data_IF_450723636132
#
_entry.id   IF_450723636132
#
_cell.length_a   1.000
_cell.length_b   1.000
_cell.length_c   1.000
_cell.angle_alpha   90.00
_cell.angle_beta   90.00
_cell.angle_gamma   90.00
#
_symmetry.space_group_name_H-M   'P 1'
#
loop_
_entity.id
_entity.type
_entity.pdbx_description
1 polymer ?
#
# COMPACT_ATOMS: atom_id res chain seq x y z
N UNK A 1 -15.97 -16.48 4.26
CA UNK A 1 -15.67 -17.03 3.30
C UNK A 1 -15.52 -16.22 1.90
N UNK A 2 -16.86 -15.68 1.45
CA UNK A 2 -16.93 -14.69 0.70
C UNK A 2 -15.84 -13.20 0.53
N UNK A 3 -15.93 -12.89 1.68
CA UNK A 3 -14.72 -12.05 1.89
C UNK A 3 -13.41 -11.67 1.51
N UNK A 4 -13.04 -13.13 1.57
CA UNK A 4 -11.76 -13.88 1.61
C UNK A 4 -11.34 -14.11 -0.30
N UNK A 5 -12.51 -14.64 -0.79
CA UNK A 5 -13.00 -14.65 -2.17
C UNK A 5 -12.41 -13.62 -2.96
N UNK A 6 -13.70 -12.44 -2.37
CA UNK A 6 -13.62 -11.41 -3.10
C UNK A 6 -12.24 -10.03 -2.69
N UNK A 7 -10.97 -10.55 -2.19
CA UNK A 7 -10.23 -10.34 -1.57
C UNK A 7 -9.12 -11.05 -2.90
N UNK A 8 -9.36 -12.61 -2.68
CA UNK A 8 -8.44 -13.15 -3.71
C UNK A 8 -8.81 -13.50 -5.24
N UNK A 9 -9.89 -13.05 -6.10
CA UNK A 9 -10.22 -13.24 -6.74
C UNK A 9 -10.78 -11.92 -7.69
N UNK A 10 -10.88 -10.82 -7.26
CA UNK A 10 -11.27 -9.21 -7.69
C UNK A 10 -10.37 -8.60 -7.20
N UNK A 11 -10.31 -8.11 -6.18
CA UNK A 11 -9.77 -6.63 -5.27
C UNK A 11 -8.14 -7.20 -5.72
N UNK A 12 -7.38 -7.72 -5.36
CA UNK A 12 -6.08 -7.86 -4.91
C UNK A 12 -5.87 -8.09 -6.47
N UNK A 13 -6.21 -9.03 -7.07
CA UNK A 13 -5.76 -9.53 -8.26
C UNK A 13 -5.24 -8.04 -9.41
N UNK A 14 -6.70 -7.66 -9.46
CA UNK A 14 -7.14 -6.10 -10.66
C UNK A 14 -6.03 -5.51 -9.99
N UNK A 15 -5.62 -4.83 -8.78
CA UNK A 15 -4.86 -3.65 -8.29
C UNK A 15 -3.26 -4.14 -8.28
N UNK A 16 -2.99 -5.56 -8.29
CA UNK A 16 -1.75 -5.56 -8.58
C UNK A 16 -1.18 -5.51 -10.01
N UNK A 17 -2.54 -5.91 -11.09
CA UNK A 17 -1.89 -5.83 -12.55
C UNK A 17 -2.20 -4.37 -12.65
N UNK A 18 -2.93 -3.64 -11.72
CA UNK A 18 -2.72 -2.41 -12.20
C UNK A 18 -1.32 -1.47 -12.22
N UNK A 19 -0.87 -1.42 -10.89
CA UNK A 19 0.29 -1.27 -10.04
C UNK A 19 1.27 -1.85 -11.47
N UNK A 20 1.44 -3.46 -11.77
CA UNK A 20 2.59 -4.01 -12.61
C UNK A 20 2.80 -3.25 -13.56
N UNK A 21 1.50 -2.78 -14.31
CA UNK A 21 1.48 -1.91 -15.89
C UNK A 21 2.44 -0.20 -15.36
N UNK A 22 2.41 0.37 -13.90
CA UNK A 22 2.39 1.45 -13.85
C UNK A 22 4.23 1.37 -13.36
N UNK A 23 4.30 -0.04 -12.71
CA UNK A 23 5.85 -0.11 -12.25
C UNK A 23 6.88 -0.22 -13.34
N UNK A 24 6.09 -1.14 -14.43
CA UNK A 24 6.72 -1.22 -15.80
C UNK A 24 7.26 0.23 -16.61
N UNK A 25 5.92 0.81 -16.24
CA UNK A 25 6.10 1.77 -17.29
C UNK A 25 7.04 3.11 -16.75
N UNK A 26 7.39 2.73 -15.68
CA UNK A 26 8.36 4.07 -14.56
C UNK A 26 9.61 3.64 -14.94
N UNK A 27 9.63 2.38 -14.56
CA UNK A 27 11.13 1.68 -14.43
C UNK A 27 11.71 1.60 -15.84
N UNK A 28 10.77 1.71 -17.08
CA UNK A 28 11.40 2.02 -18.42
C UNK A 28 12.20 3.10 -18.25
N UNK A 29 11.68 3.95 -18.07
CA UNK A 29 11.76 5.54 -18.11
C UNK A 29 13.21 5.87 -17.61
N UNK A 30 13.32 4.95 -16.06
CA UNK A 30 14.07 5.13 -15.29
C UNK A 30 15.28 4.44 -15.37
N UNK A 31 15.62 3.83 -16.17
CA UNK A 31 16.69 2.78 -16.43
C UNK A 31 16.94 3.95 -17.79
N UNK A 32 16.54 4.85 -18.07
CA UNK A 32 17.26 5.50 -19.55
C UNK A 32 17.75 6.57 -19.01
N UNK A 33 17.28 7.26 -18.07
CA UNK A 33 18.35 8.19 -17.65
C UNK A 33 18.13 8.01 -15.61
N UNK A 34 19.11 8.64 -15.44
CA UNK A 34 19.71 8.78 -13.88
C UNK A 34 18.73 9.89 -13.38
N UNK A 35 18.45 10.93 -13.95
CA UNK A 35 17.84 12.04 -13.39
C UNK A 35 16.38 11.68 -13.30
N UNK A 36 15.47 11.12 -14.26
CA UNK A 36 14.23 10.14 -13.95
C UNK A 36 14.39 9.41 -12.74
N UNK A 37 15.31 8.74 -13.07
CA UNK A 37 15.47 7.80 -12.04
C UNK A 37 15.07 8.20 -10.50
N UNK A 38 16.05 9.32 -10.23
CA UNK A 38 16.34 10.17 -8.89
C UNK A 38 14.55 10.92 -8.62
N UNK A 39 14.15 11.23 -9.69
CA UNK A 39 12.43 11.91 -9.72
C UNK A 39 11.70 10.71 -9.26
N UNK A 40 11.74 9.84 -9.75
CA UNK A 40 10.26 8.38 -9.77
C UNK A 40 10.90 7.48 -8.56
N UNK A 41 11.75 7.58 -7.69
CA UNK A 41 12.69 6.47 -7.37
C UNK A 41 11.54 6.21 -5.84
N UNK A 42 11.03 7.58 -5.35
CA UNK A 42 10.21 7.88 -3.72
C UNK A 42 8.77 6.97 -4.78
N UNK A 43 8.18 7.54 -5.37
CA UNK A 43 6.79 6.74 -6.35
C UNK A 43 6.73 5.60 -6.49
N UNK A 44 8.01 5.34 -7.31
CA UNK A 44 8.17 4.00 -7.30
C UNK A 44 8.10 2.91 -6.47
N UNK A 45 8.96 3.31 -5.41
CA UNK A 45 9.25 2.14 -4.25
C UNK A 45 7.83 2.02 -3.35
N UNK A 46 7.15 3.92 -3.38
CA UNK A 46 5.85 3.65 -2.83
C UNK A 46 4.71 2.60 -3.74
N UNK A 47 4.59 2.80 -4.82
CA UNK A 47 3.58 1.28 -5.69
C UNK A 47 4.38 0.25 -5.46
N UNK A 48 5.43 0.07 -5.11
CA UNK A 48 6.35 -1.37 -5.06
C UNK A 48 5.92 -1.69 -3.91
N UNK A 49 5.91 -1.13 -3.31
CA UNK A 49 5.59 -1.83 -1.27
C UNK A 49 4.30 -2.64 -1.54
N UNK A 50 2.91 -1.72 -1.31
CA UNK A 50 1.62 -2.68 -1.53
C UNK A 50 1.45 -3.74 -2.65
N UNK A 51 2.64 -3.34 -3.76
CA UNK A 51 1.83 -4.33 -4.79
C UNK A 51 2.82 -5.47 -4.36
N UNK A 52 4.22 -5.42 -3.85
CA UNK A 52 4.47 -6.70 -3.18
C UNK A 52 4.00 -7.01 -2.02
N UNK A 53 3.40 -6.49 -0.76
CA UNK A 53 2.44 -6.55 0.03
C UNK A 53 1.29 -7.59 -0.25
N UNK A 54 0.40 -7.71 -1.76
CA UNK A 54 -0.70 -7.91 -1.91
C UNK A 54 -0.30 -9.23 -2.70
N UNK A 55 0.83 -9.33 -3.30
CA UNK A 55 0.99 -10.67 -4.02
C UNK A 55 1.47 -11.42 -2.62
N UNK A 56 2.10 -11.11 -1.69
CA UNK A 56 2.38 -11.69 -0.56
C UNK A 56 1.38 -12.30 0.18
N UNK A 57 0.12 -10.80 0.43
CA UNK A 57 -1.19 -12.20 0.88
C UNK A 57 -2.08 -12.99 0.13
N UNK A 58 -1.75 -12.51 -1.00
CA UNK A 58 -2.51 -13.71 -2.40
C UNK A 58 -1.48 -15.38 -2.09
N UNK A 59 -0.35 -14.91 -2.38
CA UNK A 59 0.32 -15.66 -2.12
C UNK A 59 0.09 -16.97 -0.99
N UNK A 60 -0.16 -16.44 0.24
CA UNK A 60 -0.02 -16.52 1.75
C UNK A 60 -1.74 -17.37 1.95
N UNK A 61 -2.45 -16.47 1.49
CA UNK A 61 -3.97 -17.19 1.88
C UNK A 61 -4.13 -18.35 0.60
N UNK A 62 -3.72 -18.63 -0.66
CA UNK A 62 -3.85 -20.01 -1.30
C UNK A 62 -2.99 -20.83 -0.85
N UNK A 63 -1.83 -20.09 -0.04
CA UNK A 63 -0.80 -21.56 0.46
C UNK A 63 -1.77 -22.16 1.53
N UNK A 64 -2.59 -21.77 2.16
CA UNK A 64 -3.31 -22.03 3.60
C UNK A 64 -4.50 -22.22 3.13
N UNK A 65 -5.29 -22.38 2.10
CA UNK A 65 -6.27 -22.71 1.80
C UNK A 65 -7.47 -21.86 2.39
N UNK A 66 -7.18 -20.43 2.56
CA UNK A 66 -7.70 -19.71 3.70
C UNK A 66 -9.21 -19.77 3.20
N UNK A 67 -9.71 -19.76 1.91
CA UNK A 67 -10.98 -19.58 1.63
C UNK A 67 -11.35 -21.37 2.48
N UNK A 68 -11.32 -22.06 2.27
CA UNK A 68 -11.45 -23.74 3.03
C UNK A 68 -11.68 -23.50 4.03
N UNK A 69 -10.29 -22.89 4.78
CA UNK A 69 -10.46 -22.52 6.39
C UNK A 69 -12.09 -22.08 6.99
N UNK A 70 -12.24 -20.84 6.19
CA UNK A 70 -13.35 -20.07 6.47
C UNK A 70 -14.57 -20.49 6.12
N UNK A 71 -14.84 -21.30 5.03
CA UNK A 71 -16.10 -22.05 4.81
C UNK A 71 -16.19 -23.38 5.67
N UNK A 72 -15.02 -24.03 6.80
CA UNK A 72 -15.38 -24.81 7.30
C UNK A 72 -15.79 -24.59 8.75
N UNK A 73 -15.40 -23.19 8.79
CA UNK A 73 -15.84 -22.12 10.33
C UNK A 73 -16.74 -21.74 10.32
N UNK A 74 -17.53 -21.57 8.77
CA UNK A 74 -18.72 -21.29 8.75
C UNK A 74 -19.55 -22.41 8.64
N UNK A 75 -19.36 -23.80 8.56
CA UNK A 75 -20.42 -24.84 8.74
C UNK A 75 -20.29 -25.22 10.07
N UNK A 76 -19.51 -25.55 10.83
CA UNK A 76 -18.97 -25.19 11.70
C UNK A 76 -20.44 -23.89 12.79
N UNK A 77 -20.28 -22.55 12.68
CA UNK A 77 -21.20 -21.60 13.00
C UNK A 77 -22.62 -22.11 12.63
N UNK A 78 -22.66 -22.40 11.17
CA UNK A 78 -24.33 -22.81 10.91
C UNK A 78 -24.65 -24.27 11.49
N UNK A 79 -23.97 -25.23 11.94
CA UNK A 79 -24.71 -26.00 12.79
C UNK A 79 -24.69 -25.79 14.63
N UNK A 80 -23.72 -24.83 14.90
CA UNK A 80 -24.27 -24.08 16.17
C UNK A 80 -25.23 -23.18 16.43
N UNK A 81 -25.81 -22.62 15.21
CA UNK A 81 -27.07 -21.49 14.90
C UNK A 81 -27.84 -22.75 15.67
N UNK A 82 -28.03 -23.46 14.43
CA UNK A 82 -29.05 -24.52 14.38
C UNK A 82 -29.63 -25.23 15.14
N UNK A 83 -28.54 -26.02 16.23
CA UNK A 83 -28.76 -26.24 17.46
C UNK A 83 -29.55 -25.39 18.39
N UNK A 84 -30.21 -24.69 18.47
CA UNK A 84 -31.02 -23.99 19.40
C UNK A 84 -31.86 -22.84 18.63
N UNK A 85 -33.42 -22.88 18.98
CA UNK A 85 -34.18 -22.08 18.32
C UNK A 85 -33.87 -20.19 18.84
N UNK A 86 -33.67 -20.20 19.34
CA UNK A 86 -33.22 -18.31 20.18
C UNK A 86 -32.18 -18.08 19.03
N UNK A 87 -30.62 -19.10 18.83
CA UNK A 87 -29.59 -18.68 17.76
C UNK A 87 -30.08 -18.71 16.79
N UNK A 88 -31.07 -19.33 16.20
CA UNK A 88 -31.50 -19.38 14.99
C UNK A 88 -32.53 -18.29 14.50
N UNK A 89 -33.21 -17.61 15.31
CA UNK A 89 -34.09 -17.11 15.05
C UNK A 89 -33.07 -15.19 15.15
N UNK A 90 -31.62 -15.49 15.74
CA UNK A 90 -30.93 -14.29 15.91
C UNK A 90 -30.03 -14.03 14.47
N UNK A 91 -29.79 -15.25 13.96
CA UNK A 91 -28.74 -15.55 13.46
C UNK A 91 -28.14 -16.56 12.06
N UNK A 92 -29.48 -16.88 11.47
CA UNK A 92 -30.07 -17.78 10.65
C UNK A 92 -29.52 -17.21 9.14
N UNK A 93 -29.61 -15.89 8.77
CA UNK A 93 -29.45 -15.29 7.37
C UNK A 93 -28.00 -14.63 7.65
N UNK A 94 -26.90 -14.94 8.29
CA UNK A 94 -25.66 -13.77 8.56
C UNK A 94 -25.14 -14.05 7.48
N UNK A 95 -25.17 -15.39 7.24
CA UNK A 95 -24.07 -16.01 5.78
C UNK A 95 -24.36 -15.84 4.77
N UNK A 96 -25.80 -15.82 4.07
CA UNK A 96 -26.89 -15.49 2.98
C UNK A 96 -26.76 -13.88 2.93
N UNK A 97 -27.03 -13.04 3.72
CA UNK A 97 -26.55 -11.83 3.69
C UNK A 97 -25.19 -11.67 3.63
N UNK A 98 -24.13 -12.34 4.05
CA UNK A 98 -22.84 -12.03 3.45
C UNK A 98 -22.86 -11.86 1.89
N UNK A 99 -23.25 -13.14 1.25
CA UNK A 99 -23.09 -13.47 -0.06
C UNK A 99 -23.80 -12.58 -1.03
N UNK A 100 -24.85 -12.27 -0.18
CA UNK A 100 -25.91 -11.06 -1.16
C UNK A 100 -25.07 -10.02 -1.30
N UNK A 101 -25.03 -9.15 -0.17
CA UNK A 101 -23.98 -7.98 -0.06
C UNK A 101 -22.50 -8.00 -0.53
N UNK A 102 -21.84 -9.02 -0.96
CA UNK A 102 -20.46 -8.93 -1.45
C UNK A 102 -21.14 -9.09 -3.00
N UNK A 103 -21.16 -9.97 -3.12
CA UNK A 103 -22.24 -9.87 -4.81
C UNK A 103 -22.95 -8.63 -5.30
N UNK A 104 -23.67 -7.93 -4.65
CA UNK A 104 -24.00 -6.41 -4.41
C UNK A 104 -22.65 -5.44 -4.88
N UNK A 105 -21.88 -5.70 -4.01
CA UNK A 105 -20.76 -4.62 -3.59
C UNK A 105 -19.88 -4.91 -4.69
N UNK A 106 -19.51 -5.79 -5.29
CA UNK A 106 -18.22 -6.22 -6.53
C UNK A 106 -18.22 -4.96 -7.09
N UNK A 107 -19.42 -4.58 -8.03
CA UNK A 107 -19.12 -3.93 -9.43
C UNK A 107 -18.71 -2.64 -8.86
N UNK A 108 -19.21 -2.10 -7.67
CA UNK A 108 -19.16 -0.54 -6.95
C UNK A 108 -18.08 -1.02 -6.47
N UNK A 109 -17.00 -1.98 -5.75
CA UNK A 109 -15.77 -1.86 -5.05
C UNK A 109 -14.63 -2.09 -6.27
N UNK A 110 -15.18 -2.72 -7.51
CA UNK A 110 -14.42 -2.93 -8.22
C UNK A 110 -13.93 -1.08 -8.75
N UNK A 111 -15.33 -0.67 -9.23
CA UNK A 111 -15.24 0.68 -9.92
C UNK A 111 -14.59 2.15 -8.81
N UNK A 112 -14.79 1.53 -7.19
CA UNK A 112 -13.92 2.42 -6.28
C UNK A 112 -12.17 2.03 -6.62
N UNK A 113 -12.16 1.13 -6.29
CA UNK A 113 -10.76 1.17 -6.94
C UNK A 113 -10.01 1.10 -8.07
N UNK A 114 -10.92 1.20 -9.01
CA UNK A 114 -10.53 1.75 -10.48
C UNK A 114 -10.08 3.16 -10.61
N UNK A 115 -11.01 3.79 -9.28
CA UNK A 115 -10.95 5.37 -9.43
C UNK A 115 -9.69 5.46 -8.66
N UNK A 116 -9.54 5.11 -7.61
CA UNK A 116 -8.16 5.32 -7.14
C UNK A 116 -6.87 4.64 -7.82
N UNK A 117 -6.88 3.24 -8.26
CA UNK A 117 -5.42 2.85 -8.92
C UNK A 117 -5.15 2.75 -10.35
N UNK A 118 -5.82 3.45 -11.16
CA UNK A 118 -5.82 3.87 -12.29
C UNK A 118 -6.19 5.31 -12.53
N UNK A 119 -7.54 5.84 -12.08
CA UNK A 119 -7.70 7.58 -12.76
C UNK A 119 -7.13 8.08 -11.47
N UNK A 120 -6.65 8.23 -10.40
CA UNK A 120 -6.01 8.63 -9.66
C UNK A 120 -4.38 8.62 -9.56
N UNK A 121 -4.02 7.67 -10.22
CA UNK A 121 -2.51 7.12 -10.49
C UNK A 121 -1.89 8.01 -11.23
N UNK A 122 -2.72 8.61 -12.31
CA UNK A 122 -2.47 9.96 -13.19
C UNK A 122 -1.59 11.15 -12.31
N UNK A 123 -0.79 11.48 -12.43
CA UNK A 123 -0.45 12.61 -11.96
C UNK A 123 -0.98 14.36 -12.08
N UNK A 124 -1.37 14.42 -12.89
CA UNK A 124 -1.82 15.39 -13.63
C UNK A 124 -3.81 15.56 -13.19
N UNK A 125 -3.92 14.26 -12.98
CA UNK A 125 -5.36 14.35 -12.33
C UNK A 125 -5.48 14.79 -10.83
N UNK A 126 -4.08 14.54 -10.59
CA UNK A 126 -4.18 15.13 -9.04
C UNK A 126 -3.74 16.39 -8.82
N UNK A 127 -2.79 16.93 -9.94
CA UNK A 127 -2.39 18.29 -9.77
C UNK A 127 -3.37 19.18 -10.53
N UNK A 128 -3.98 18.92 -11.87
CA UNK A 128 -4.99 19.90 -12.52
C UNK A 128 -6.05 20.17 -11.24
N UNK A 129 -6.88 19.47 -10.38
CA UNK A 129 -8.02 20.12 -9.55
C UNK A 129 -7.17 21.07 -8.30
N UNK A 130 -6.24 20.72 -8.51
CA UNK A 130 -5.53 21.42 -6.49
C UNK A 130 -5.19 22.23 -7.38
N UNK A 131 -4.29 22.92 -8.44
CA UNK A 131 -4.25 24.05 -9.07
C UNK A 131 -5.61 25.33 -9.11
N UNK A 132 -6.69 24.46 -10.00
CA UNK A 132 -8.02 24.79 -10.17
C UNK A 132 -8.70 25.34 -8.70
N UNK A 133 -8.58 24.31 -7.86
CA UNK A 133 -9.06 24.70 -6.52
C UNK A 133 -8.58 25.71 -5.63
N UNK A 134 -7.39 25.75 -5.73
CA UNK A 134 -6.45 27.06 -5.33
C UNK A 134 -7.05 28.09 -6.19
N UNK A 135 -6.67 28.31 -7.15
CA UNK A 135 -6.89 29.49 -8.19
C UNK A 135 -8.80 30.19 -7.87
N UNK A 136 -9.77 29.22 -8.04
CA UNK A 136 -11.05 29.16 -7.04
C UNK A 136 -11.45 29.87 -5.55
N UNK A 137 -10.41 29.70 -4.94
CA UNK A 137 -10.23 29.61 -3.37
C UNK A 137 -9.46 31.48 -2.97
N UNK A 138 -8.93 31.88 -4.37
CA UNK A 138 -8.45 33.47 -4.43
C UNK A 138 -7.03 33.21 -3.89
N UNK A 139 -6.55 31.99 -3.58
CA UNK A 139 -4.94 31.59 -3.18
C UNK A 139 -4.06 32.47 -3.97
N UNK A 140 -2.88 33.21 -3.18
CA UNK A 140 -1.99 34.17 -3.51
C UNK A 140 -1.08 33.34 -4.81
N UNK A 141 -0.69 34.17 -5.35
CA UNK A 141 0.19 33.70 -7.26
C UNK A 141 1.44 33.34 -6.61
N UNK A 142 2.21 33.74 -5.33
CA UNK A 142 3.40 33.21 -4.88
C UNK A 142 2.93 31.92 -4.30
N UNK A 143 1.97 31.42 -3.45
CA UNK A 143 1.85 30.11 -3.06
C UNK A 143 1.34 29.32 -4.51
N UNK A 144 0.46 30.20 -5.80
CA UNK A 144 0.82 28.82 -6.93
C UNK A 144 1.89 28.41 -7.71
N UNK A 145 2.52 29.11 -7.75
CA UNK A 145 3.86 29.21 -8.07
C UNK A 145 4.99 28.48 -7.36
N UNK A 146 4.65 28.42 -5.83
CA UNK A 146 5.93 27.52 -5.08
C UNK A 146 4.71 26.01 -5.62
N UNK A 147 3.77 25.83 -5.61
CA UNK A 147 2.87 24.38 -5.87
C UNK A 147 3.42 23.71 -7.26
N UNK A 148 3.65 24.69 -7.81
CA UNK A 148 4.39 24.36 -9.75
C UNK A 148 5.69 24.05 -9.42
N UNK A 149 6.18 24.84 -8.66
CA UNK A 149 8.13 24.24 -8.63
C UNK A 149 7.86 23.02 -7.91
N UNK A 150 7.11 22.93 -6.73
CA UNK A 150 7.00 21.78 -6.12
C UNK A 150 6.60 20.38 -7.08
N UNK A 151 5.78 20.60 -7.74
CA UNK A 151 5.14 19.50 -8.78
C UNK A 151 6.10 18.88 -9.30
N UNK A 152 6.60 20.44 -10.44
CA UNK A 152 7.40 20.11 -11.20
C UNK A 152 9.11 19.20 -10.63
N UNK A 153 9.39 19.59 -9.92
CA UNK A 153 10.28 19.07 -9.26
C UNK A 153 10.71 17.55 -9.86
N UNK A 154 9.76 16.47 -9.78
CA UNK A 154 10.09 15.63 -9.48
C UNK A 154 8.58 14.66 -10.74
N UNK A 155 8.29 15.30 -11.47
CA UNK A 155 7.41 15.60 -12.79
C UNK A 155 8.04 15.00 -13.85
N UNK A 156 7.68 14.20 -14.64
CA UNK A 156 8.21 13.66 -16.06
C UNK A 156 7.21 13.36 -17.03
N UNK A 157 6.68 14.24 -17.72
CA UNK A 157 5.44 13.96 -18.59
C UNK A 157 5.23 12.78 -19.55
N UNK A 158 6.25 12.00 -19.75
CA UNK A 158 6.39 11.43 -20.68
C UNK A 158 6.04 9.84 -20.28
N UNK A 159 6.36 9.89 -18.58
CA UNK A 159 5.46 8.56 -17.87
C UNK A 159 4.31 8.49 -17.05
N UNK A 160 4.01 10.40 -17.38
CA UNK A 160 2.91 10.41 -17.05
C UNK A 160 1.59 9.92 -18.20
N UNK A 161 2.21 10.45 -19.27
CA UNK A 161 1.17 10.19 -20.50
C UNK A 161 1.18 8.85 -20.71
N UNK A 162 1.93 8.21 -20.92
CA UNK A 162 2.12 6.78 -21.16
C UNK A 162 0.91 5.35 -19.85
N UNK A 163 1.50 6.40 -18.51
CA UNK A 163 0.41 6.07 -17.46
C UNK A 163 -1.07 6.46 -17.89
N UNK A 164 -1.23 7.54 -18.17
CA UNK A 164 -2.64 7.67 -18.38
C UNK A 164 -3.36 7.37 -19.68
N UNK A 165 -2.53 7.12 -20.73
CA UNK A 165 -3.10 5.90 -22.07
C UNK A 165 -3.43 4.32 -21.60
N UNK A 166 -2.38 3.74 -20.54
CA UNK A 166 -2.47 2.72 -20.27
C UNK A 166 -3.62 2.59 -18.63
N UNK A 167 -3.75 3.27 -18.36
CA UNK A 167 -4.87 3.41 -16.90
C UNK A 167 -5.87 3.56 -17.55
N UNK A 168 -6.01 4.52 -18.87
CA UNK A 168 -7.70 4.60 -19.55
C UNK A 168 -7.82 3.00 -20.44
N UNK A 169 -7.08 2.63 -20.47
CA UNK A 169 -7.40 1.20 -21.43
C UNK A 169 -7.60 0.10 -20.45
N UNK A 170 -7.16 0.15 -19.37
CA UNK A 170 -7.08 -0.68 -18.34
C UNK A 170 -8.81 -0.55 -17.55
N UNK A 171 -8.75 0.78 -17.44
CA UNK A 171 -10.11 1.56 -16.89
C UNK A 171 -11.40 0.42 -17.96
N UNK A 172 -11.06 0.99 -19.11
CA UNK A 172 -12.33 0.61 -20.32
C UNK A 172 -12.50 -0.95 -20.68
N UNK A 173 -11.35 -1.83 -20.15
CA UNK A 173 -11.66 -3.30 -20.37
C UNK A 173 -12.50 -3.82 -19.17
N UNK A 174 -12.12 -3.41 -17.74
CA UNK A 174 -12.49 -3.74 -16.87
C UNK A 174 -13.62 -3.43 -16.28
N UNK A 175 -13.84 -1.98 -16.73
CA UNK A 175 -15.49 -1.55 -16.56
C UNK A 175 -16.67 -2.00 -17.01
N UNK A 176 -17.54 -2.08 -16.00
CA UNK A 176 -19.10 -2.66 -16.07
C UNK A 176 -19.36 -0.91 -17.31
N UNK A 177 -20.09 -1.62 -18.41
CA UNK A 177 -20.58 -0.47 -19.36
C UNK A 177 -21.13 0.88 -18.80
N UNK A 178 -21.85 0.63 -17.70
CA UNK A 178 -22.61 1.47 -16.81
C UNK A 178 -21.65 2.67 -16.15
N UNK A 179 -20.18 2.48 -16.34
CA UNK A 179 -19.39 2.81 -15.41
C UNK A 179 -18.27 3.56 -16.63
N UNK A 180 -18.49 3.82 -17.53
CA UNK A 180 -17.68 4.21 -18.78
C UNK A 180 -18.23 5.85 -19.21
N UNK A 181 -17.06 6.63 -19.07
CA UNK A 181 -17.53 8.18 -18.86
C UNK A 181 -17.62 7.93 -20.52
N UNK A 182 -18.20 9.38 -21.01
CA UNK A 182 -18.31 9.34 -22.20
C UNK A 182 -16.99 9.98 -23.20
N UNK A 183 -15.76 10.47 -22.65
CA UNK A 183 -14.45 10.33 -23.09
C UNK A 183 -14.16 8.89 -23.97
N UNK A 184 -14.49 8.07 -23.65
CA UNK A 184 -14.79 6.74 -24.47
C UNK A 184 -14.91 6.75 -25.76
N UNK A 185 -16.35 7.65 -25.77
CA UNK A 185 -16.96 7.30 -27.51
C UNK A 185 -16.26 8.22 -27.93
N UNK A 186 -15.09 9.46 -27.75
CA UNK A 186 -13.94 10.04 -28.25
C UNK A 186 -12.93 9.43 -28.77
N UNK A 187 -12.73 8.67 -27.45
CA UNK A 187 -11.59 7.85 -28.16
C UNK A 187 -11.76 6.98 -29.47
N UNK A 188 -12.74 6.05 -29.15
CA UNK A 188 -13.61 5.27 -29.70
C UNK A 188 -13.46 5.66 -31.86
N UNK A 189 -14.00 6.85 -31.53
CA UNK A 189 -14.79 7.73 -32.96
C UNK A 189 -13.18 8.30 -33.26
N UNK A 190 -12.90 9.16 -32.92
CA UNK A 190 -11.62 10.46 -33.24
C UNK A 190 -10.72 9.70 -33.27
N UNK A 191 -9.96 8.42 -32.38
CA UNK A 191 -8.28 7.80 -32.32
C UNK A 191 -8.80 6.20 -32.75
N UNK A 192 -9.91 5.22 -32.81
CA UNK A 192 -10.02 4.12 -33.04
C UNK A 192 -9.80 3.39 -31.98
N UNK A 193 -9.56 3.86 -30.81
CA UNK A 193 -9.33 2.93 -29.92
C UNK A 193 -8.18 3.21 -29.59
N UNK A 194 -7.03 3.69 -30.21
CA UNK A 194 -5.65 4.07 -29.75
C UNK A 194 -5.67 5.37 -28.35
N UNK A 195 -5.37 4.58 -27.30
CA UNK A 195 -5.29 5.30 -26.37
C UNK A 195 -3.90 6.29 -25.84
N UNK A 196 -2.76 5.56 -26.76
CA UNK A 196 -1.67 6.06 -27.20
C UNK A 196 -1.68 7.48 -27.80
N UNK A 197 -2.56 7.66 -28.79
CA UNK A 197 -3.00 8.99 -29.40
C UNK A 197 -3.73 9.89 -28.73
N UNK A 198 -4.65 9.21 -28.44
CA UNK A 198 -5.68 10.26 -27.15
C UNK A 198 -4.78 10.27 -26.25
N UNK A 199 -4.00 9.99 -25.63
CA UNK A 199 -2.85 10.61 -24.39
C UNK A 199 -1.97 11.58 -24.83
N UNK A 200 -1.23 11.67 -26.03
CA UNK A 200 -0.05 12.46 -26.86
C UNK A 200 -1.19 13.56 -27.32
N UNK A 201 -2.44 13.89 -27.73
CA UNK A 201 -2.89 14.73 -28.08
C UNK A 201 -3.77 15.65 -27.05
N UNK A 202 -3.48 14.94 -26.16
CA UNK A 202 -4.15 15.45 -24.50
C UNK A 202 -3.23 15.90 -24.42
N UNK A 203 -2.17 15.26 -24.11
CA UNK A 203 -0.98 16.04 -23.43
C UNK A 203 0.01 16.93 -24.24
N UNK A 204 -0.61 17.25 -25.43
CA UNK A 204 -0.16 18.20 -25.80
C UNK A 204 -0.69 19.87 -25.94
N UNK A 205 -2.52 19.44 -25.85
CA UNK A 205 -3.37 20.35 -25.77
C UNK A 205 -2.97 21.29 -23.63
N UNK A 206 -3.02 20.31 -23.05
CA UNK A 206 -3.45 20.49 -21.94
C UNK A 206 -1.98 21.33 -21.41
N UNK A 207 -2.61 22.56 -20.56
CA UNK A 207 -1.40 23.33 -19.84
C UNK A 207 -0.52 22.81 -19.24
N UNK A 208 -0.75 21.99 -18.02
CA UNK A 208 -0.59 21.43 -16.91
C UNK A 208 0.39 20.24 -17.35
N UNK A 209 0.84 19.83 -18.44
CA UNK A 209 2.12 19.55 -18.51
C UNK A 209 3.48 19.74 -18.70
N UNK A 210 3.41 21.38 -19.26
CA UNK A 210 4.45 22.13 -19.33
C UNK A 210 4.81 22.81 -17.63
N UNK A 211 6.03 23.37 -17.36
CA UNK A 211 5.78 24.59 -16.33
C UNK A 211 6.09 25.46 -16.37
N UNK A 212 6.57 25.69 -17.98
CA UNK A 212 6.49 27.15 -18.80
C UNK A 212 5.32 27.38 -19.17
N UNK A 213 4.36 26.85 -19.65
CA UNK A 213 2.85 26.94 -19.74
C UNK A 213 2.02 27.31 -18.02
N UNK A 214 2.57 26.26 -17.38
CA UNK A 214 1.65 26.52 -15.82
C UNK A 214 2.17 28.12 -14.92
N UNK A 215 3.44 28.53 -15.47
CA UNK A 215 3.79 29.78 -14.81
C UNK A 215 3.28 30.70 -15.69
N UNK A 216 2.76 30.33 -16.82
CA UNK A 216 1.84 31.67 -17.74
C UNK A 216 0.82 31.76 -17.02
N UNK A 217 0.17 30.62 -17.37
CA UNK A 217 -1.04 30.46 -16.40
C UNK A 217 -1.14 31.22 -14.92
N UNK A 218 -0.42 30.84 -14.24
CA UNK A 218 -0.33 31.65 -13.20
C UNK A 218 0.04 32.99 -12.84
N UNK A 219 1.04 33.51 -13.75
CA UNK A 219 1.10 35.34 -14.23
C UNK A 219 -0.51 35.92 -14.67
N UNK A 220 -1.18 34.59 -15.48
CA UNK A 220 -2.34 35.70 -16.04
C UNK A 220 -3.46 35.51 -14.83
N UNK A 221 -3.09 34.37 -14.21
CA UNK A 221 -4.38 34.40 -13.40
C UNK A 221 -3.66 35.95 -11.99
N UNK A 222 -2.82 36.09 -11.98
CA UNK A 222 -2.73 37.53 -11.20
C UNK A 222 -2.55 38.63 -11.76
N UNK A 223 -3.14 38.83 -13.33
CA UNK A 223 -3.50 40.21 -13.76
C UNK A 223 -4.96 39.32 -13.90
N UNK A 224 -5.83 38.58 -14.59
CA UNK A 224 -7.08 38.22 -14.67
C UNK A 224 -7.71 36.61 -13.97
N UNK A 225 -7.64 36.88 -12.85
CA UNK A 225 -8.28 35.55 -12.20
C UNK A 225 -9.17 34.46 -12.93
N UNK A 226 -10.95 35.42 -13.22
CA UNK A 226 -11.60 35.00 -14.01
C UNK A 226 -11.24 34.08 -15.24
N UNK A 227 -10.72 34.81 -15.68
CA UNK A 227 -9.73 34.41 -17.21
C UNK A 227 -9.02 33.20 -17.32
N UNK A 228 -8.37 33.20 -16.17
CA UNK A 228 -7.55 32.61 -15.73
C UNK A 228 -8.00 30.99 -15.22
N UNK A 229 -9.54 30.83 -14.15
CA UNK A 229 -9.63 29.83 -14.01
C UNK A 229 -10.81 29.30 -14.99
N UNK A 230 -11.08 29.93 -16.15
CA UNK A 230 -12.09 29.44 -17.25
C UNK A 230 -11.29 29.00 -17.90
N UNK A 231 -9.81 29.07 -18.09
CA UNK A 231 -8.78 28.81 -19.21
C UNK A 231 -8.94 26.89 -18.49
N UNK A 232 -8.51 26.81 -17.04
CA UNK A 232 -8.16 25.92 -16.52
C UNK A 232 -9.85 24.86 -16.38
N UNK A 233 -10.76 25.34 -16.12
CA UNK A 233 -11.90 24.37 -16.26
C UNK A 233 -11.93 24.02 -17.78
N UNK A 234 -11.73 24.67 -18.84
CA UNK A 234 -11.58 23.78 -20.15
C UNK A 234 -10.54 23.37 -20.60
N UNK A 235 -9.57 23.12 -19.80
CA UNK A 235 -8.44 21.96 -20.07
C UNK A 235 -8.50 20.66 -20.36
N UNK A 236 -8.29 20.06 -21.02
CA UNK A 236 -8.84 18.75 -21.22
C UNK A 236 -8.65 17.79 -19.97
N UNK A 237 -7.30 18.30 -19.31
CA UNK A 237 -7.21 17.04 -17.97
C UNK A 237 -8.52 17.10 -17.33
N UNK A 238 -8.79 18.43 -16.72
CA UNK A 238 -9.70 18.76 -16.20
C UNK A 238 -11.59 18.58 -16.54
N UNK A 239 -11.64 18.43 -17.74
CA UNK A 239 -12.98 17.87 -18.58
C UNK A 239 -13.10 16.41 -18.10
N UNK A 240 -11.98 15.52 -18.89
CA UNK A 240 -12.01 14.45 -18.29
C UNK A 240 -12.17 13.83 -17.38
N UNK A 241 -11.11 14.42 -16.36
CA UNK A 241 -11.51 14.09 -15.05
C UNK A 241 -12.52 13.89 -13.82
N UNK A 242 -13.40 15.05 -14.68
CA UNK A 242 -14.76 15.62 -14.14
C UNK A 242 -15.76 14.68 -14.72
N UNK A 243 -15.26 14.09 -15.74
CA UNK A 243 -16.49 12.71 -16.09
C UNK A 243 -16.77 11.62 -15.12
N UNK A 244 -14.81 11.44 -15.23
CA UNK A 244 -15.04 10.00 -14.17
C UNK A 244 -15.63 10.38 -12.43
N UNK A 245 -15.60 11.99 -12.41
CA UNK A 245 -15.77 12.20 -11.04
C UNK A 245 -17.18 12.25 -10.57
N UNK A 246 -17.48 12.61 -12.32
CA UNK A 246 -19.54 12.69 -11.91
C UNK A 246 -20.00 11.12 -11.75
N UNK A 247 -19.26 10.54 -12.58
CA UNK A 247 -19.89 8.95 -12.20
C UNK A 247 -19.46 8.39 -11.38
N UNK A 248 -18.44 9.11 -10.41
CA UNK A 248 -17.76 8.03 -9.06
C UNK A 248 -18.73 8.62 -8.20
N UNK A 249 -18.80 10.21 -7.91
CA UNK A 249 -19.86 10.75 -6.94
C UNK A 249 -21.29 10.73 -6.70
N UNK A 250 -21.77 10.26 -8.22
CA UNK A 250 -23.11 10.38 -8.15
C UNK A 250 -24.01 8.52 -8.07
N UNK A 251 -23.42 8.08 -9.21
CA UNK A 251 -23.24 7.07 -9.35
C UNK A 251 -23.09 5.94 -8.75
N UNK A 252 -21.19 6.03 -8.08
CA UNK A 252 -20.81 4.47 -7.71
C UNK A 252 -21.19 4.97 -6.04
N UNK A 253 -20.18 6.06 -5.49
CA UNK A 253 -19.89 5.76 -4.02
C UNK A 253 -21.36 6.28 -3.40
N UNK A 254 -22.23 6.73 -3.28
CA UNK A 254 -23.95 6.64 -2.97
C UNK A 254 -23.91 4.83 -2.39
N UNK A 255 -24.33 4.14 -3.84
CA UNK A 255 -24.44 2.90 -4.09
C UNK A 255 -23.59 2.25 -3.15
N UNK A 256 -22.45 2.10 -3.12
CA UNK A 256 -21.32 1.23 -2.18
C UNK A 256 -21.44 1.42 -1.03
N UNK A 257 -21.46 3.27 -0.36
CA UNK A 257 -21.85 3.19 0.73
C UNK A 257 -23.05 2.87 1.42
N UNK A 258 -23.66 2.80 0.94
CA UNK A 258 -25.30 2.36 1.34
C UNK A 258 -25.40 0.60 1.65
N UNK A 259 -24.55 -0.37 0.96
CA UNK A 259 -24.04 -1.67 0.88
C UNK A 259 -22.89 -1.96 2.01
N UNK A 260 -21.82 -0.97 2.01
CA UNK A 260 -20.82 -1.02 3.29
C UNK A 260 -21.64 -0.82 4.63
N UNK A 261 -22.47 -0.08 4.97
CA UNK A 261 -23.32 0.50 5.93
C UNK A 261 -23.91 -1.20 6.18
N UNK A 262 -24.39 -1.56 5.37
CA UNK A 262 -25.38 -3.23 5.31
C UNK A 262 -24.29 -4.09 6.15
N UNK A 263 -23.00 -4.14 5.15
CA UNK A 263 -22.32 -5.19 5.41
C UNK A 263 -21.66 -5.30 6.72
N UNK A 264 -21.57 -3.94 7.35
CA UNK A 264 -21.13 -3.29 8.62
C UNK A 264 -21.83 -3.70 9.99
N UNK A 265 -23.25 -3.48 9.64
CA UNK A 265 -24.17 -4.19 10.65
C UNK A 265 -24.33 -5.63 10.64
N UNK A 266 -24.33 -6.03 9.14
CA UNK A 266 -24.26 -8.14 9.00
C UNK A 266 -22.90 -8.25 10.14
N UNK A 267 -21.68 -7.41 9.79
CA UNK A 267 -20.56 -7.69 10.32
C UNK A 267 -20.26 -7.79 11.66
N UNK A 268 -21.29 -6.59 12.42
CA UNK A 268 -21.77 -6.25 13.73
C UNK A 268 -22.34 -7.34 14.18
N UNK A 269 -23.28 -7.96 13.60
CA UNK A 269 -24.24 -9.21 14.13
C UNK A 269 -23.58 -10.35 14.35
N UNK A 270 -22.62 -10.32 13.59
CA UNK A 270 -21.45 -11.93 13.02
C UNK A 270 -20.44 -11.77 14.05
N UNK A 271 -20.13 -10.80 14.70
CA UNK A 271 -19.33 -10.51 15.67
C UNK A 271 -19.89 -10.74 16.98
N UNK A 272 -21.16 -10.39 17.41
CA UNK A 272 -21.87 -10.65 18.22
C UNK A 272 -22.31 -12.15 18.20
N UNK A 273 -22.50 -13.10 17.42
CA UNK A 273 -22.69 -14.43 17.41
C UNK A 273 -21.06 -15.20 17.40
N UNK A 274 -20.36 -15.02 17.24
CA UNK A 274 -18.97 -15.21 17.48
C UNK A 274 -18.25 -15.51 19.26
N UNK A 275 -18.72 -14.08 19.37
CA UNK A 275 -18.85 -14.00 20.76
C UNK A 275 -19.45 -14.74 22.21
N UNK A 276 -20.51 -15.19 21.49
CA UNK A 276 -21.39 -15.88 22.09
C UNK A 276 -21.18 -17.60 22.09
N UNK A 277 -20.67 -17.81 20.95
CA UNK A 277 -20.49 -19.40 20.99
C UNK A 277 -19.15 -19.48 20.74
N UNK A 278 -17.54 -18.56 21.25
CA UNK A 278 -16.22 -18.45 21.67
C UNK A 278 -16.45 -18.15 22.94
N UNK A 279 -17.77 -17.67 24.25
CA UNK A 279 -17.49 -17.58 25.34
C UNK A 279 -16.20 -17.62 26.25
N UNK A 280 -15.80 -19.37 25.97
CA UNK A 280 -14.79 -19.82 26.48
C UNK A 280 -13.58 -20.02 26.23
N UNK A 281 -13.18 -18.99 25.32
CA UNK A 281 -11.93 -18.79 24.43
C UNK A 281 -11.92 -17.17 24.70
N UNK A 282 -10.48 -17.10 24.79
CA UNK A 282 -10.34 -15.48 24.97
C UNK A 282 -9.81 -15.41 23.45
N UNK A 283 -11.17 -14.24 22.56
CA UNK A 283 -10.95 -13.77 21.89
C UNK A 283 -9.88 -12.56 22.02
N UNK A 284 -9.44 -12.05 20.66
CA UNK A 284 -9.00 -10.36 20.68
C UNK A 284 -9.92 -9.66 19.96
N UNK A 285 -9.39 -8.39 19.76
CA UNK A 285 -10.15 -7.41 18.65
C UNK A 285 -9.08 -7.37 17.03
N UNK A 286 -9.83 -7.09 16.90
CA UNK A 286 -9.24 -6.74 15.64
C UNK A 286 -8.29 -5.34 15.83
N UNK A 287 -7.42 -4.69 15.12
CA UNK A 287 -6.32 -3.77 15.16
C UNK A 287 -7.54 -2.41 14.55
N UNK A 288 -7.58 -1.72 15.38
CA UNK A 288 -7.89 -0.44 15.00
C UNK A 288 -6.88 1.04 15.86
N UNK A 289 -5.79 0.77 15.33
CA UNK A 289 -4.77 1.88 15.91
C UNK A 289 -5.04 2.61 17.12
N UNK A 290 -4.85 1.18 18.49
CA UNK A 290 -4.77 1.42 19.88
C UNK A 290 -4.06 0.67 20.47
N UNK A 291 -3.69 0.77 21.49
CA UNK A 291 -2.49 0.24 22.01
C UNK A 291 -2.49 -0.81 22.40
N UNK A 292 -1.81 -2.30 21.59
CA UNK A 292 -1.76 -3.43 21.74
C UNK A 292 -0.78 -3.99 22.72
N UNK A 293 -0.87 -5.33 22.69
CA UNK A 293 0.32 -6.26 23.58
C UNK A 293 -0.02 -7.33 22.64
N UNK A 294 1.56 -7.78 21.69
CA UNK A 294 1.40 -9.39 21.86
C UNK A 294 2.95 -9.84 21.97
N UNK A 295 2.83 -11.40 22.49
CA UNK A 295 4.43 -12.00 22.85
C UNK A 295 4.39 -13.07 22.17
N UNK A 296 5.48 -13.46 22.05
CA UNK A 296 6.05 -14.73 21.42
C UNK A 296 7.57 -15.20 21.65
N UNK A 297 8.22 -15.85 20.91
CA UNK A 297 9.37 -15.95 21.15
C UNK A 297 10.73 -15.99 19.66
N UNK A 298 11.30 -15.48 19.57
CA UNK A 298 12.59 -15.70 19.03
C UNK A 298 12.39 -17.00 18.51
N UNK A 299 12.26 -17.33 17.09
CA UNK A 299 11.82 -18.79 16.62
C UNK A 299 12.14 -17.83 15.02
N UNK A 300 12.64 -19.81 14.59
CA UNK A 300 13.38 -19.81 13.33
C UNK A 300 12.18 -20.60 12.60
N UNK A 301 11.82 -20.33 11.09
CA UNK A 301 11.01 -20.90 10.56
C UNK A 301 10.86 -21.91 9.03
N UNK A 302 10.30 -22.64 8.51
CA UNK A 302 10.66 -23.19 7.28
C UNK A 302 9.53 -22.68 6.52
N UNK A 303 10.13 -21.76 5.31
CA UNK A 303 9.86 -20.95 4.05
C UNK A 303 8.91 -22.08 3.09
N UNK A 304 9.75 -23.54 2.79
CA UNK A 304 9.03 -23.91 2.11
C UNK A 304 10.05 -25.36 2.23
N UNK A 305 10.01 -26.78 1.09
CA UNK A 305 10.65 -28.07 1.47
C UNK A 305 12.09 -27.70 1.27
N UNK A 306 12.70 -28.41 1.85
CA UNK A 306 14.37 -28.37 1.80
C UNK A 306 14.78 -26.98 2.82
N UNK A 307 14.39 -25.92 2.63
CA UNK A 307 14.69 -24.47 3.48
C UNK A 307 14.57 -24.24 4.90
N UNK A 308 15.11 -23.80 5.55
CA UNK A 308 15.01 -23.30 6.83
C UNK A 308 15.67 -22.17 6.94
N UNK A 309 14.86 -21.40 7.35
CA UNK A 309 15.56 -19.75 7.87
C UNK A 309 15.66 -19.46 9.47
N UNK A 310 16.92 -19.14 10.42
CA UNK A 310 17.71 -18.93 10.83
C UNK A 310 17.51 -17.54 11.68
N UNK A 311 17.21 -17.36 12.90
CA UNK A 311 16.09 -16.28 13.28
C UNK A 311 16.67 -15.21 13.49
N UNK A 312 18.15 -15.02 13.65
CA UNK A 312 18.43 -13.70 13.10
C UNK A 312 19.55 -14.01 12.09
N UNK A 313 20.07 -12.81 11.74
CA UNK A 313 21.15 -12.54 10.98
C UNK A 313 22.26 -11.12 11.41
N UNK A 314 23.26 -11.31 10.55
CA UNK A 314 24.37 -10.32 10.62
C UNK A 314 24.97 -9.82 9.71
N UNK A 315 25.94 -9.08 10.10
CA UNK A 315 26.39 -7.98 9.05
C UNK A 315 27.39 -8.72 7.98
N UNK A 316 27.25 -10.35 8.23
CA UNK A 316 28.19 -10.28 6.71
C UNK A 316 27.14 -10.64 5.73
N UNK A 317 25.94 -10.66 6.34
CA UNK A 317 24.94 -10.85 5.22
C UNK A 317 24.12 -9.36 4.23
N UNK A 318 24.77 -7.83 4.85
CA UNK A 318 25.04 -7.09 4.04
C UNK A 318 26.06 -6.88 3.62
N UNK A 319 26.97 -7.32 4.05
CA UNK A 319 28.29 -7.53 3.06
C UNK A 319 28.40 -8.89 1.82
N UNK A 320 27.39 -9.55 1.70
CA UNK A 320 26.91 -10.35 0.80
C UNK A 320 26.09 -9.89 -0.41
N UNK A 321 25.07 -9.09 0.14
CA UNK A 321 24.11 -8.74 -0.57
C UNK A 321 24.94 -6.90 -1.97
N UNK A 322 25.73 -6.60 -0.59
CA UNK A 322 26.68 -5.08 -1.19
C UNK A 322 27.57 -6.12 -2.50
N UNK A 323 27.92 -6.75 -2.59
CA UNK A 323 28.76 -7.40 -3.64
C UNK A 323 27.80 -8.07 -5.42
N UNK A 324 26.51 -7.87 -5.17
CA UNK A 324 25.42 -8.09 -6.20
C UNK A 324 25.43 -6.82 -7.09
N UNK A 325 25.63 -5.58 -6.72
CA UNK A 325 25.76 -4.41 -7.54
C UNK A 325 24.71 -3.82 -7.75
N UNK A 326 23.49 -3.93 -7.12
CA UNK A 326 22.13 -3.10 -7.22
C UNK A 326 22.72 -1.87 -6.10
N UNK A 327 22.17 -0.70 -6.91
CA UNK A 327 22.35 0.58 -5.97
C UNK A 327 21.46 0.79 -4.83
N UNK A 328 20.72 -0.22 -5.05
CA UNK A 328 19.83 -0.55 -3.35
C UNK A 328 20.38 -0.83 -2.50
N UNK A 329 21.55 -2.04 -2.91
CA UNK A 329 22.26 -3.19 -1.63
C UNK A 329 23.33 -2.34 -1.58
N UNK A 330 23.84 -0.98 -2.27
CA UNK A 330 25.36 -0.19 -1.84
C UNK A 330 25.46 -0.13 -0.59
N UNK A 331 26.85 -0.58 -0.45
CA UNK A 331 27.10 -0.54 1.48
C UNK A 331 27.76 0.81 1.77
N UNK A 332 27.59 1.58 2.70
CA UNK A 332 28.59 2.76 3.13
C UNK A 332 30.01 2.47 3.49
N UNK A 333 31.18 3.31 2.72
CA UNK A 333 32.63 2.51 3.33
C UNK A 333 33.10 2.74 4.58
N UNK A 334 32.29 3.44 5.33
CA UNK A 334 32.43 3.24 6.95
C UNK A 334 32.09 2.10 7.36
N UNK A 335 30.82 1.32 6.90
CA UNK A 335 30.40 0.41 7.31
C UNK A 335 31.36 -0.88 6.59
N UNK A 336 31.27 -0.94 5.87
CA UNK A 336 32.30 -1.74 5.27
C UNK A 336 33.45 -1.88 5.94
N UNK A 337 34.45 -0.77 6.24
CA UNK A 337 35.47 -0.56 7.14
C UNK A 337 35.26 -0.95 8.75
N UNK A 338 34.53 -0.96 9.35
CA UNK A 338 34.00 -1.81 10.49
C UNK A 338 34.40 -3.13 10.68
N UNK A 339 33.00 -3.39 9.27
CA UNK A 339 33.39 -4.96 9.10
C UNK A 339 34.57 -5.44 8.91
N UNK A 340 35.40 -5.23 8.50
CA UNK A 340 36.55 -5.47 7.84
C UNK A 340 37.37 -5.91 8.90
N UNK A 341 37.80 -4.68 9.90
CA UNK A 341 38.65 -4.17 10.97
C UNK A 341 37.94 -5.25 12.14
N UNK A 342 36.67 -6.06 11.67
CA UNK A 342 35.61 -6.56 13.08
C UNK A 342 35.82 -5.73 14.22
N UNK A 343 36.08 -4.30 13.89
CA UNK A 343 35.80 -2.78 15.32
C UNK A 343 33.90 -3.41 15.23
N UNK A 344 33.75 -4.16 16.55
CA UNK A 344 32.28 -4.16 17.32
C UNK A 344 32.14 -3.86 18.20
N UNK A 345 32.87 -2.92 18.93
CA UNK A 345 33.63 -3.11 20.49
C UNK A 345 32.47 -4.49 21.17
N UNK A 346 31.51 -3.87 22.37
CA UNK A 346 30.69 -5.00 23.33
C UNK A 346 29.90 -5.33 22.25
N UNK A 347 28.86 -4.35 20.92
CA UNK A 347 27.87 -5.30 20.68
C UNK A 347 28.00 -6.59 19.93
N UNK A 348 29.34 -6.84 19.83
CA UNK A 348 29.62 -8.13 18.93
C UNK A 348 29.47 -9.38 19.48
N UNK A 349 29.12 -10.38 19.29
CA UNK A 349 28.83 -12.03 19.50
C UNK A 349 29.67 -12.98 19.05
N UNK A 350 30.55 -13.07 19.58
CA UNK A 350 31.28 -14.40 19.11
C UNK A 350 32.13 -13.89 17.51
N UNK A 351 32.45 -12.36 17.52
CA UNK A 351 33.49 -12.08 16.31
C UNK A 351 32.60 -11.69 15.23
N UNK A 352 30.98 -11.62 15.49
CA UNK A 352 30.22 -11.65 14.20
C UNK A 352 29.38 -10.36 14.80
N UNK A 353 28.73 -9.26 14.44
CA UNK A 353 28.01 -8.17 14.38
C UNK A 353 26.15 -8.80 15.02
N UNK A 354 25.60 -9.14 15.62
CA UNK A 354 23.91 -8.97 15.11
C UNK A 354 23.20 -7.82 14.35
N UNK A 355 22.02 -8.50 13.36
CA UNK A 355 21.95 -7.51 12.70
C UNK A 355 20.35 -7.06 12.74
N UNK A 356 19.59 -8.06 12.23
CA UNK A 356 18.15 -8.64 12.22
C UNK A 356 17.91 -9.63 13.18
N UNK A 357 16.47 -9.71 13.80
CA UNK A 357 16.07 -10.81 14.45
C UNK A 357 14.26 -11.20 13.86
N UNK A 358 14.06 -12.11 13.85
CA UNK A 358 12.57 -12.60 13.86
C UNK A 358 11.87 -13.34 14.77
N UNK A 359 10.82 -13.16 14.87
CA UNK A 359 10.14 -13.58 16.16
C UNK A 359 8.42 -14.20 15.91
N UNK A 360 7.69 -14.67 16.87
CA UNK A 360 6.43 -15.48 16.86
C UNK A 360 5.31 -14.33 17.34
N UNK A 361 6.09 -12.83 17.25
CA UNK A 361 4.75 -12.24 17.68
C UNK A 361 3.82 -11.96 16.17
N UNK A 362 2.57 -11.38 16.63
CA UNK A 362 1.68 -10.92 15.33
C UNK A 362 1.82 -9.69 15.42
N UNK A 363 2.18 -9.17 14.61
CA UNK A 363 2.41 -7.64 14.20
C UNK A 363 1.36 -7.01 13.08
N UNK A 364 1.20 -6.27 12.67
CA UNK A 364 0.23 -5.36 11.59
C UNK A 364 1.19 -4.10 10.91
N UNK A 365 0.84 -3.47 9.95
CA UNK A 365 0.81 -2.39 9.83
C UNK A 365 0.93 -1.27 10.91
N UNK A 366 1.17 -0.57 11.57
CA UNK A 366 1.33 0.67 12.49
C UNK A 366 2.04 0.16 13.39
N UNK A 367 2.53 -1.34 13.75
CA UNK A 367 3.84 -1.71 14.70
C UNK A 367 5.04 -1.15 14.04
N UNK A 368 5.20 -0.48 13.23
CA UNK A 368 6.95 -0.17 12.93
C UNK A 368 7.26 1.10 13.83
N UNK A 369 8.56 0.35 14.90
CA UNK A 369 8.86 1.08 15.92
C UNK A 369 8.57 0.73 16.83
N UNK A 370 7.68 -0.79 16.92
CA UNK A 370 7.35 -1.11 18.33
C UNK A 370 8.83 -1.79 18.94
N UNK A 371 8.58 -1.29 20.24
CA UNK A 371 9.49 -2.03 20.88
C UNK A 371 9.33 -3.44 21.30
N UNK A 372 10.21 -4.19 21.43
CA UNK A 372 10.33 -5.42 21.20
C UNK A 372 11.59 -5.69 22.69
N UNK A 373 10.71 -6.06 23.96
CA UNK A 373 10.85 -6.75 25.62
C UNK A 373 11.10 -7.88 25.64
N UNK A 374 12.02 -8.37 26.37
CA UNK A 374 12.22 -9.64 27.11
C UNK A 374 11.58 -9.93 28.39
N UNK A 375 11.46 -11.10 28.88
CA UNK A 375 10.73 -11.46 30.16
C UNK A 375 11.37 -10.29 31.79
N UNK A 376 12.18 -9.78 31.53
CA UNK A 376 12.36 -8.34 32.17
C UNK A 376 11.78 -7.00 31.48
N UNK A 377 11.09 -6.96 30.92
CA UNK A 377 11.23 -5.23 30.12
C UNK A 377 11.88 -4.73 29.89
N UNK A 378 13.09 -5.21 29.22
CA UNK A 378 13.90 -4.39 28.76
C UNK A 378 14.33 -4.94 26.79
N UNK A 379 14.58 -3.62 26.38
CA UNK A 379 14.46 -3.86 24.95
C UNK A 379 15.97 -4.18 24.31
N UNK A 380 15.19 -5.08 23.60
CA UNK A 380 16.14 -6.36 22.88
C UNK A 380 16.42 -5.85 21.20
N UNK A 381 15.08 -5.36 20.52
CA UNK A 381 14.67 -4.41 19.44
C UNK A 381 13.60 -4.07 19.16
N UNK A 382 13.81 -3.46 17.81
CA UNK A 382 12.62 -2.61 17.54
C UNK A 382 11.93 -3.26 16.13
N UNK A 383 10.77 -3.36 16.33
CA UNK A 383 10.30 -3.66 15.22
C UNK A 383 10.19 -3.23 13.91
N UNK A 384 9.92 -3.38 12.82
CA UNK A 384 10.18 -2.33 11.47
C UNK A 384 9.44 -3.53 10.94
N UNK A 385 9.09 -4.58 10.27
CA UNK A 385 8.34 -5.58 9.11
C UNK A 385 7.86 -7.16 9.61
N UNK A 386 7.65 -7.47 8.57
CA UNK A 386 7.34 -8.92 8.72
C UNK A 386 7.35 -9.82 7.47
N UNK A 387 7.84 -11.28 8.03
CA UNK A 387 8.12 -11.70 6.85
C UNK A 387 7.52 -11.94 5.28
N UNK A 388 7.38 -12.23 4.37
CA UNK A 388 6.76 -12.60 2.81
C UNK A 388 5.19 -13.97 2.88
N UNK A 389 5.74 -14.33 3.77
CA UNK A 389 4.81 -15.96 4.23
C UNK A 389 4.22 -15.59 5.28
N UNK A 390 3.94 -14.31 6.30
CA UNK A 390 3.35 -13.52 6.87
C UNK A 390 2.37 -12.51 6.92
N UNK A 391 2.38 -11.95 5.46
CA UNK A 391 2.14 -10.94 5.24
C UNK A 391 0.40 -11.02 4.91
N UNK A 392 -0.47 -12.21 4.98
CA UNK A 392 -1.75 -12.44 5.25
C UNK A 392 -2.11 -12.48 6.65
N UNK A 393 -1.12 -11.91 7.83
CA UNK A 393 -1.68 -12.46 9.08
C UNK A 393 -2.71 -11.36 9.10
N UNK A 394 -2.75 -10.50 8.30
CA UNK A 394 -4.10 -9.34 8.78
C UNK A 394 -5.82 -10.20 8.76
N UNK A 395 -5.74 -11.51 7.75
CA UNK A 395 -6.59 -12.14 7.93
C UNK A 395 -6.62 -13.65 7.84
N UNK A 396 -5.87 -13.93 8.17
CA UNK A 396 -5.57 -15.53 8.67
C UNK A 396 -4.10 -15.45 9.03
N UNK A 397 -3.82 -16.36 10.63
CA UNK A 397 -2.35 -16.08 11.09
C UNK A 397 -2.12 -17.87 11.21
N UNK A 398 -0.80 -17.75 10.44
CA UNK A 398 -0.25 -19.04 10.42
C UNK A 398 1.01 -19.28 11.69
N UNK A 399 1.03 -19.42 12.63
CA UNK A 399 2.56 -19.86 13.56
C UNK A 399 3.38 -20.37 13.36
N UNK A 400 3.36 -21.52 12.26
CA UNK A 400 4.48 -21.81 11.43
C UNK A 400 4.98 -21.11 10.73
N UNK A 401 4.51 -20.04 9.97
CA UNK A 401 4.79 -19.25 9.33
C UNK A 401 5.25 -17.63 9.14
N UNK A 402 4.17 -16.96 10.20
CA UNK A 402 4.12 -15.81 10.58
C UNK A 402 5.26 -15.20 11.44
N UNK A 403 6.10 -14.46 11.12
CA UNK A 403 7.08 -14.06 12.06
C UNK A 403 7.39 -12.58 11.65
N UNK A 404 7.40 -11.42 13.05
CA UNK A 404 7.57 -10.41 12.84
C UNK A 404 9.05 -10.09 12.69
N UNK A 405 9.94 -9.19 12.23
CA UNK A 405 10.87 -9.28 11.76
C UNK A 405 11.38 -7.73 12.61
N UNK A 406 12.72 -7.24 13.45
CA UNK A 406 12.99 -6.57 14.55
C UNK A 406 14.19 -6.40 14.21
N UNK A 407 14.71 -4.93 14.21
CA UNK A 407 16.22 -4.50 14.47
C UNK A 407 16.67 -5.41 15.41
N UNK A 408 17.91 -5.57 15.73
CA UNK A 408 18.66 -6.23 16.96
C UNK A 408 19.12 -4.56 17.99
N UNK A 409 19.22 -4.46 19.06
CA UNK A 409 18.89 -3.47 19.48
C UNK A 409 20.73 -3.15 19.65
N UNK A 410 21.63 -4.13 19.65
CA UNK A 410 22.99 -4.16 19.46
C UNK A 410 23.59 -3.62 18.07
N UNK A 411 22.69 -4.18 16.82
CA UNK A 411 23.23 -3.27 15.70
C UNK A 411 22.76 -1.57 15.87
N UNK A 412 21.84 -1.05 16.45
CA UNK A 412 21.37 0.18 16.47
C UNK A 412 22.59 0.78 17.63
N UNK A 413 22.99 0.35 18.58
CA UNK A 413 23.26 0.58 19.34
C UNK A 413 24.90 0.83 18.79
N UNK A 414 25.26 0.29 18.28
CA UNK A 414 26.68 -0.09 17.05
C UNK A 414 26.92 0.83 16.19
N UNK A 415 25.33 0.94 15.25
CA UNK A 415 25.48 2.33 14.59
C UNK A 415 25.11 3.46 15.16
N UNK A 416 24.99 3.86 16.63
CA UNK A 416 25.31 4.88 16.92
C UNK A 416 26.42 5.42 17.54
N UNK A 417 27.25 4.28 17.82
CA UNK A 417 28.70 4.50 18.37
C UNK A 417 29.44 4.62 17.54
N UNK A 418 29.69 3.11 16.90
CA UNK A 418 31.23 2.94 15.71
C UNK A 418 30.87 3.38 14.53
N UNK A 419 29.42 3.96 13.52
CA UNK A 419 29.43 4.55 12.47
C UNK A 419 28.83 5.74 12.80
N UNK A 420 28.48 6.12 13.59
CA UNK A 420 28.35 7.84 14.00
C UNK A 420 28.88 8.87 14.73
N UNK A 421 29.63 8.06 16.18
CA UNK A 421 30.30 8.49 16.22
C UNK A 421 29.59 9.48 17.46
N UNK A 422 27.98 8.89 17.96
CA UNK A 422 27.27 9.59 18.54
C UNK A 422 27.67 9.19 20.05
N UNK A 423 28.35 8.72 20.70
CA UNK A 423 28.60 8.36 22.06
C UNK A 423 28.01 9.07 23.14
N UNK A 424 27.13 10.10 22.72
CA UNK A 424 26.54 10.33 24.02
C UNK A 424 25.54 10.16 23.87
N UNK A 425 24.52 9.58 22.96
CA UNK A 425 23.83 8.82 22.67
C UNK A 425 23.33 7.67 23.83
N UNK A 426 24.56 7.32 23.46
CA UNK A 426 25.02 6.26 24.75
C UNK A 426 25.04 6.53 25.76
N UNK A 427 25.30 7.65 26.26
CA UNK A 427 25.24 7.65 27.74
C UNK A 427 23.79 8.15 28.19
N UNK A 428 23.14 8.74 27.54
CA UNK A 428 21.71 9.08 27.77
C UNK A 428 20.76 7.78 28.05
N UNK A 429 21.67 6.89 27.69
CA UNK A 429 20.82 5.46 27.75
C UNK A 429 21.44 4.30 29.19
N UNK A 430 20.15 3.72 29.67
CA UNK A 430 20.42 2.98 30.86
C UNK A 430 20.10 1.52 30.12
N UNK A 431 22.10 1.11 29.87
CA UNK A 431 21.81 -0.02 29.56
C UNK A 431 22.90 -1.25 30.22
N UNK A 432 21.91 -2.12 30.24
CA UNK A 432 22.43 -3.47 31.05
C UNK A 432 22.94 -4.55 29.59
N UNK A 433 24.04 -5.18 29.99
CA UNK A 433 24.82 -5.75 28.71
C UNK A 433 24.65 -7.21 29.63
#
# INVERSE_FOLDING_TARGET
SEAVRYMLETTLPMTIGLRTTRLQIMNRYMKESDVVRIKYATKYRRVSNSWKKWQGIILGLNRNNAVEVKLEEEETFKKWVAADGERLMKYEDILDEFARLYEEMDPYGVAVSMMEESILAVELFRQAPRIGGMMQRGMDKEMLLSQVERFFKDYHWPIDQDIFAAMLESYHSEMPERFIPPLYDDIQRKYKGDYQKFAEDTYNKTVFSSKEKMIKLVEKYGDNPEAAVEQVEKDPILIYLNEFRTLYLVGITPAYRELEVELEENYKLYMAALLEKEKDRLLYPDANFTMRLAYGKVDSYKPRDGVHYQYQTTLSGIMDKGKEGFEDYRVPEKLSSLYEAKDYAKYGVDGTMPVCFIASNHTSGGNSGSPVLDAHGRLIGLNFDRNWEGTMSDIYYDPSLCRNIAVDIRYVLFIIDKFAGAGYLIDEMDITW
#
